data_IF_502220069290
#
_entry.id   IF_502220069290
#
_cell.length_a   1.000
_cell.length_b   1.000
_cell.length_c   1.000
_cell.angle_alpha   90.00
_cell.angle_beta   90.00
_cell.angle_gamma   90.00
#
_symmetry.space_group_name_H-M   'P 1'
#
loop_
_entity.id
_entity.type
_entity.pdbx_description
1 polymer ?
#
# COMPACT_ATOMS: atom_id res chain seq x y z
N UNK A 1 2.81 10.76 18.03
CA UNK A 1 1.74 10.23 17.77
C UNK A 1 1.83 8.72 17.70
N UNK A 2 0.93 7.90 18.28
CA UNK A 2 1.09 6.56 18.62
C UNK A 2 0.01 5.84 17.43
N UNK A 3 0.28 4.89 16.48
CA UNK A 3 -0.53 4.43 15.66
C UNK A 3 -1.12 2.72 15.68
N UNK A 4 -1.98 1.87 16.68
CA UNK A 4 -2.14 0.51 16.71
C UNK A 4 -2.58 0.64 15.29
N UNK A 5 -2.32 -1.06 15.36
CA UNK A 5 -2.07 -2.00 15.80
C UNK A 5 -0.20 -1.51 16.60
N UNK A 6 0.09 -2.38 17.28
CA UNK A 6 1.87 -1.99 18.16
C UNK A 6 2.37 -3.56 17.59
N UNK A 7 3.55 -3.69 17.58
CA UNK A 7 4.46 -4.82 17.56
C UNK A 7 4.57 -5.45 19.41
N UNK A 8 4.71 -6.60 19.53
CA UNK A 8 4.75 -7.47 18.37
C UNK A 8 3.20 -8.32 18.11
N UNK A 9 3.71 -8.10 16.44
CA UNK A 9 1.97 -8.95 16.39
C UNK A 9 1.72 -9.99 16.16
N UNK A 10 0.95 -10.05 16.64
CA UNK A 10 0.16 -11.66 16.14
C UNK A 10 -1.14 -11.61 15.17
N UNK A 11 -1.71 -12.62 14.47
CA UNK A 11 -2.47 -12.72 12.71
C UNK A 11 -3.26 -11.58 13.23
N UNK A 12 -4.33 -11.57 14.02
CA UNK A 12 -5.34 -10.68 13.82
C UNK A 12 -5.13 -9.31 13.87
N UNK A 13 -4.02 -8.73 14.35
CA UNK A 13 -2.84 -7.38 14.62
C UNK A 13 -2.28 -7.57 13.20
N UNK A 14 -1.68 -8.35 12.53
CA UNK A 14 -0.95 -7.93 11.46
C UNK A 14 -2.17 -7.56 10.57
N UNK A 15 -3.03 -8.79 10.44
CA UNK A 15 -4.50 -8.54 8.96
C UNK A 15 -4.43 -7.42 9.49
N UNK A 16 -5.48 -6.40 10.89
CA UNK A 16 -5.87 -5.50 11.10
C UNK A 16 -4.93 -4.32 10.46
N UNK A 17 -3.38 -4.30 10.53
CA UNK A 17 -2.46 -3.16 10.19
C UNK A 17 -2.36 -3.44 8.77
N UNK A 18 -2.34 -4.47 7.72
CA UNK A 18 -2.26 -4.61 6.32
C UNK A 18 -3.75 -4.05 6.48
N UNK A 19 -4.83 -4.14 6.03
CA UNK A 19 -6.30 -3.84 5.90
C UNK A 19 -6.11 -1.98 6.41
N UNK A 20 -5.69 -1.12 7.40
CA UNK A 20 -5.06 -0.19 7.73
C UNK A 20 -4.46 0.77 6.69
N UNK A 21 -3.50 -0.17 6.41
CA UNK A 21 -2.66 0.83 5.50
C UNK A 21 -3.38 0.83 3.93
N UNK A 22 -3.91 -0.78 3.72
CA UNK A 22 -4.94 -0.43 2.44
C UNK A 22 -5.80 0.75 2.42
N UNK A 23 -6.73 0.95 3.30
CA UNK A 23 -7.26 2.13 3.12
C UNK A 23 -7.20 3.24 3.82
N UNK A 24 -6.24 3.26 3.86
CA UNK A 24 -4.82 4.47 3.90
C UNK A 24 -4.71 5.37 2.75
N UNK A 25 -3.92 3.73 1.64
CA UNK A 25 -3.41 4.33 0.38
C UNK A 25 -4.63 4.27 -0.52
N UNK A 26 -5.36 3.86 -0.07
CA UNK A 26 -7.10 4.22 -1.12
C UNK A 26 -7.24 5.52 -0.92
N UNK A 27 -6.93 6.01 0.08
CA UNK A 27 -7.53 7.53 0.34
C UNK A 27 -6.99 8.61 -0.84
N UNK A 28 -5.39 8.15 -1.14
CA UNK A 28 -5.01 8.78 -2.22
C UNK A 28 -4.28 9.78 -2.01
N UNK A 29 -4.58 10.22 -0.71
CA UNK A 29 -4.18 11.48 -0.03
C UNK A 29 -2.79 11.24 0.82
N UNK A 30 -1.51 12.09 -0.02
CA UNK A 30 -0.24 11.65 0.46
C UNK A 30 0.02 12.15 2.15
N UNK A 31 -0.73 13.67 2.72
CA UNK A 31 -0.16 13.71 4.26
C UNK A 31 -1.12 12.50 4.74
N UNK A 32 -2.23 12.48 4.82
CA UNK A 32 -2.60 11.43 5.61
C UNK A 32 -1.83 10.14 5.75
N UNK A 33 -1.40 9.31 4.37
CA UNK A 33 -0.51 8.02 4.42
C UNK A 33 0.51 8.25 4.86
N UNK A 34 1.36 9.64 4.88
CA UNK A 34 2.75 9.62 5.63
C UNK A 34 2.86 9.70 6.90
N UNK A 35 1.31 9.93 7.45
CA UNK A 35 1.37 9.76 9.13
C UNK A 35 1.73 8.92 9.49
N UNK A 36 1.25 7.82 8.74
CA UNK A 36 1.70 6.15 8.87
C UNK A 36 3.19 5.71 9.55
N UNK A 37 4.37 6.50 9.01
CA UNK A 37 5.44 6.66 8.93
C UNK A 37 5.98 7.35 9.84
N UNK A 38 7.71 7.04 10.61
CA UNK A 38 8.48 7.67 11.01
C UNK A 38 8.64 8.67 10.71
N UNK A 39 9.13 10.08 11.39
CA UNK A 39 9.85 11.35 10.98
C UNK A 39 11.38 10.71 10.03
N UNK A 40 12.13 10.02 10.22
CA UNK A 40 13.00 9.39 9.31
C UNK A 40 13.04 7.93 8.91
N UNK A 41 11.78 8.09 8.45
CA UNK A 41 11.56 6.49 7.79
C UNK A 41 12.01 6.25 6.65
N UNK A 42 12.68 4.94 6.41
CA UNK A 42 13.96 4.92 5.18
C UNK A 42 12.97 3.87 4.05
N UNK A 43 12.76 4.39 2.63
CA UNK A 43 11.80 3.34 2.06
C UNK A 43 13.04 3.29 0.99
N UNK A 44 13.04 1.97 0.22
CA UNK A 44 13.28 1.94 -1.62
C UNK A 44 11.74 1.36 -2.00
N UNK A 45 11.15 2.33 -2.80
CA UNK A 45 10.27 2.03 -3.99
C UNK A 45 10.69 1.41 -5.50
N UNK A 46 10.40 0.44 -6.01
CA UNK A 46 11.44 0.48 -6.86
C UNK A 46 12.56 0.60 -6.91
N UNK A 47 13.15 1.62 -7.63
CA UNK A 47 14.31 1.68 -8.30
C UNK A 47 14.43 2.98 -7.30
N UNK A 48 13.81 3.60 -6.46
CA UNK A 48 13.72 5.23 -5.80
C UNK A 48 13.79 5.03 -4.76
N UNK A 49 14.98 5.65 -3.65
CA UNK A 49 15.13 5.94 -2.05
C UNK A 49 14.58 7.28 -1.62
N UNK A 50 13.52 7.18 -0.26
CA UNK A 50 13.06 7.92 -0.04
C UNK A 50 13.42 8.38 1.40
N UNK A 51 13.46 9.26 2.28
CA UNK A 51 14.10 9.30 3.32
C UNK A 51 13.44 10.53 3.99
N UNK A 52 12.72 9.69 5.30
CA UNK A 52 11.77 10.18 5.66
C UNK A 52 10.45 10.93 4.96
N UNK A 53 9.56 11.78 6.17
CA UNK A 53 8.14 11.95 5.65
C UNK A 53 7.98 12.94 5.02
N UNK A 54 8.44 14.12 4.66
CA UNK A 54 8.71 15.05 3.93
C UNK A 54 8.51 14.21 2.16
N UNK A 55 9.56 13.48 1.97
CA UNK A 55 10.09 13.08 0.87
C UNK A 55 8.71 11.84 0.29
N UNK A 56 8.34 11.18 1.42
CA UNK A 56 7.51 10.00 1.19
C UNK A 56 6.27 11.03 0.67
N UNK A 57 5.52 12.21 1.15
CA UNK A 57 4.64 13.17 1.11
C UNK A 57 4.94 13.20 -0.25
N UNK A 58 6.31 13.88 -0.94
CA UNK A 58 5.97 14.41 -2.52
C UNK A 58 6.64 13.03 -3.29
N UNK A 59 6.71 11.86 -3.07
CA UNK A 59 6.35 10.80 -3.94
C UNK A 59 4.84 10.57 -4.09
N UNK A 60 4.37 10.69 -3.02
CA UNK A 60 3.31 10.24 -3.00
C UNK A 60 2.29 11.23 -3.92
N UNK A 61 2.14 11.98 -3.64
CA UNK A 61 2.15 13.25 -4.20
C UNK A 61 2.08 12.95 -6.09
N UNK A 62 3.26 12.98 -6.61
CA UNK A 62 3.70 12.36 -7.67
C UNK A 62 3.02 11.17 -8.46
N UNK A 63 3.03 9.99 -7.40
CA UNK A 63 2.37 8.68 -7.48
C UNK A 63 1.01 9.06 -8.35
N UNK A 64 -0.12 9.60 -7.49
CA UNK A 64 -1.31 9.69 -8.05
C UNK A 64 -1.69 10.87 -8.95
N UNK A 65 -0.77 11.96 -8.91
CA UNK A 65 -0.78 13.04 -10.17
C UNK A 65 -0.27 12.24 -11.40
N UNK A 66 0.13 10.73 -11.41
CA UNK A 66 -0.05 10.02 -12.85
C UNK A 66 -0.26 8.66 -12.33
N UNK A 67 -0.74 8.10 -11.41
CA UNK A 67 -1.71 6.91 -11.32
C UNK A 67 -3.32 6.95 -11.36
N UNK A 68 -3.68 6.95 -12.66
CA UNK A 68 -5.19 7.79 -12.15
C UNK A 68 -6.35 6.19 -12.05
N UNK A 69 -7.44 6.82 -11.82
CA UNK A 69 -8.53 5.64 -11.01
C UNK A 69 -7.64 4.47 -10.04
N UNK A 70 -6.54 5.11 -9.26
CA UNK A 70 -5.83 4.09 -8.68
C UNK A 70 -6.73 3.11 -7.50
N UNK A 71 -7.22 1.69 -7.39
CA UNK A 71 -7.12 0.88 -6.74
C UNK A 71 -6.66 -0.07 -6.07
N UNK A 72 -6.39 -0.05 -4.69
CA UNK A 72 -5.41 -1.13 -4.39
C UNK A 72 -6.12 -2.16 -3.27
N UNK A 73 -5.96 -3.05 -3.06
CA UNK A 73 -6.16 -4.42 -2.27
C UNK A 73 -4.46 -5.15 -1.70
N UNK A 74 -4.40 -5.28 -0.59
CA UNK A 74 -3.26 -5.85 0.29
C UNK A 74 -3.38 -7.30 1.03
N UNK A 75 -2.52 -7.74 1.24
CA UNK A 75 -2.93 -9.23 2.08
C UNK A 75 -1.57 -9.17 2.59
N UNK A 76 -1.80 -9.99 3.64
CA UNK A 76 -1.02 -10.41 4.56
C UNK A 76 -0.29 -11.41 4.11
N UNK A 77 1.10 -11.72 3.92
CA UNK A 77 1.60 -12.87 3.28
C UNK A 77 2.65 -13.34 4.60
N UNK A 78 2.72 -12.74 5.68
CA UNK A 78 3.58 -13.40 6.67
C UNK A 78 4.11 -12.07 8.01
N UNK A 79 4.49 -12.61 8.95
CA UNK A 79 4.90 -11.18 9.66
C UNK A 79 5.69 -12.50 11.36
N UNK A 80 7.02 -11.71 11.56
CA UNK A 80 7.85 -11.92 12.61
C UNK A 80 7.89 -10.37 13.40
N UNK A 81 7.54 -10.65 14.84
CA UNK A 81 7.61 -9.72 16.34
C UNK A 81 6.79 -8.24 15.53
N UNK A 82 8.33 -7.37 15.15
CA UNK A 82 7.79 -6.15 14.21
C UNK A 82 7.75 -5.74 12.68
N UNK A 83 7.91 -6.52 12.36
CA UNK A 83 8.18 -7.12 10.77
C UNK A 83 7.30 -7.57 9.79
N UNK A 84 6.58 -7.28 8.93
CA UNK A 84 5.75 -7.84 7.96
C UNK A 84 6.02 -8.49 6.42
N UNK A 85 4.87 -8.90 5.74
CA UNK A 85 5.70 -9.15 4.30
C UNK A 85 4.44 -8.87 4.07
N UNK A 86 4.22 -8.45 2.99
CA UNK A 86 2.75 -8.33 2.21
C UNK A 86 2.60 -7.88 0.87
N UNK A 87 1.72 -8.89 0.17
CA UNK A 87 1.63 -8.73 -1.06
C UNK A 87 0.30 -8.18 -1.84
N UNK A 88 0.57 -7.39 -2.91
CA UNK A 88 -0.60 -6.34 -3.20
C UNK A 88 -0.73 -6.40 -4.45
N UNK A 89 -2.13 -5.77 -4.87
CA UNK A 89 -2.38 -5.67 -6.68
C UNK A 89 -3.16 -3.93 -6.52
N UNK A 90 -2.88 -3.61 -7.27
CA UNK A 90 -3.50 -2.56 -7.13
C UNK A 90 -3.33 -1.78 -9.24
N UNK A 91 -5.04 -1.51 -9.46
CA UNK A 91 -5.73 -0.87 -10.88
C UNK A 91 -5.37 0.43 -10.75
N UNK A 92 -4.76 1.11 -12.32
CA UNK A 92 -4.85 2.42 -12.34
C UNK A 92 -5.02 2.58 -13.91
N UNK A 93 -4.82 3.95 -14.52
CA UNK A 93 -4.47 4.24 -15.61
C UNK A 93 -3.40 5.80 -15.89
N UNK A 94 -3.04 4.96 -16.61
CA UNK A 94 -1.72 6.89 -16.97
C UNK A 94 -2.88 8.19 -18.15
N UNK A 95 -2.52 8.94 -17.85
CA UNK A 95 -2.82 10.09 -18.74
C UNK A 95 -3.18 9.59 -20.20
N UNK A 96 -2.16 8.80 -20.81
CA UNK A 96 -2.67 8.36 -22.04
C UNK A 96 -3.91 7.20 -21.66
N UNK A 97 -4.54 6.90 -20.95
CA UNK A 97 -5.63 6.13 -20.94
C UNK A 97 -5.28 4.55 -20.96
N UNK A 98 -4.06 4.57 -20.90
CA UNK A 98 -3.70 2.67 -20.59
C UNK A 98 -4.07 2.35 -19.65
N UNK A 99 -4.58 1.34 -19.31
CA UNK A 99 -4.42 0.55 -17.89
C UNK A 99 -3.59 -0.29 -17.57
N UNK A 100 -3.11 -0.35 -16.20
CA UNK A 100 -2.10 -1.22 -15.40
C UNK A 100 -2.87 -1.83 -14.38
N UNK A 101 -2.31 -3.46 -14.33
CA UNK A 101 -2.91 -3.86 -13.02
C UNK A 101 -1.15 -4.09 -12.34
N UNK A 102 -0.47 -3.32 -11.58
CA UNK A 102 0.57 -3.56 -10.35
C UNK A 102 0.65 -4.49 -9.59
N UNK A 103 1.69 -5.44 -9.96
CA UNK A 103 1.52 -6.88 -8.67
C UNK A 103 3.03 -5.69 -7.98
N UNK A 104 2.80 -6.32 -6.43
CA UNK A 104 3.60 -5.87 -5.53
C UNK A 104 4.32 -6.91 -4.39
N UNK A 105 4.86 -6.89 -3.82
CA UNK A 105 5.51 -7.16 -2.50
C UNK A 105 6.47 -6.08 -1.76
N UNK A 106 5.44 -5.97 -0.50
CA UNK A 106 6.40 -4.87 0.59
C UNK A 106 6.68 -5.65 1.51
N UNK A 107 7.84 -5.40 2.15
CA UNK A 107 8.39 -5.48 3.48
C UNK A 107 8.32 -4.52 4.45
N UNK A 108 7.82 -4.31 5.52
CA UNK A 108 7.54 -3.48 6.49
C UNK A 108 8.36 -3.94 7.53
N UNK A 109 9.12 -2.82 8.31
CA UNK A 109 9.08 -2.70 9.93
C UNK A 109 8.98 -1.54 10.38
N UNK A 110 8.51 -1.74 11.68
CA UNK A 110 7.65 -1.13 12.58
C UNK A 110 8.47 -0.33 13.98
N UNK A 111 8.22 0.28 14.48
CA UNK A 111 8.94 1.13 16.19
C UNK A 111 7.68 0.98 17.32
N UNK A 112 7.58 1.23 18.42
CA UNK A 112 7.45 0.71 19.41
C UNK A 112 6.08 1.74 19.52
N UNK A 113 5.61 2.86 18.32
CA UNK A 113 4.64 3.25 18.32
C UNK A 113 4.13 2.88 17.38
N UNK A 114 4.35 2.15 16.87
CA UNK A 114 3.23 0.91 15.74
C UNK A 114 3.41 2.47 14.38
N UNK A 115 4.64 2.98 14.37
CA UNK A 115 5.14 3.74 12.87
C UNK A 115 6.01 2.90 11.97
N UNK A 116 5.74 2.72 10.95
CA UNK A 116 6.52 2.29 9.97
C UNK A 116 7.84 2.95 9.23
N UNK A 117 9.03 2.00 10.22
CA UNK A 117 10.30 2.80 9.97
C UNK A 117 10.78 2.23 8.68
N UNK A 118 10.78 1.23 8.18
CA UNK A 118 11.38 0.65 6.94
C UNK A 118 10.29 0.32 5.83
N UNK A 119 10.45 0.55 4.87
CA UNK A 119 9.59 -0.06 3.91
C UNK A 119 10.28 -0.45 2.53
N UNK A 120 10.49 -1.74 2.08
CA UNK A 120 10.93 -2.23 1.04
C UNK A 120 10.12 -2.19 0.08
N UNK A 121 9.74 -1.76 -0.95
CA UNK A 121 8.54 -2.49 -2.28
C UNK A 121 8.82 -2.47 -3.34
N UNK A 122 8.87 -3.87 -3.85
CA UNK A 122 9.20 -4.15 -5.26
C UNK A 122 7.41 -4.20 -6.58
N UNK A 123 7.90 -3.57 -7.23
CA UNK A 123 6.35 -3.56 -7.83
C UNK A 123 6.97 -3.95 -9.48
N UNK A 124 5.98 -4.57 -10.35
CA UNK A 124 5.64 -4.87 -11.89
C UNK A 124 4.49 -4.55 -12.50
N UNK A 125 4.63 -3.64 -13.65
CA UNK A 125 3.35 -3.24 -14.16
C UNK A 125 3.01 -4.00 -15.47
N UNK A 126 1.49 -4.50 -15.30
CA UNK A 126 1.40 -5.45 -16.33
C UNK A 126 0.14 -4.52 -17.00
N UNK A 127 0.57 -4.44 -18.11
CA UNK A 127 -0.28 -4.03 -19.22
C UNK A 127 -1.73 -4.76 -19.37
N UNK A 128 -3.18 -4.30 -18.99
CA UNK A 128 -4.09 -4.77 -19.21
C UNK A 128 -5.54 -3.95 -20.15
N UNK A 129 -6.35 -4.35 -20.59
CA UNK A 129 -7.28 -3.86 -21.54
C UNK A 129 -8.76 -3.33 -20.18
N UNK A 130 -9.14 -2.54 -20.40
CA UNK A 130 -10.16 -1.47 -19.82
C UNK A 130 -11.08 -2.54 -18.95
N UNK A 131 -11.60 -3.86 -19.88
CA UNK A 131 -12.34 -4.81 -19.47
C UNK A 131 -11.98 -6.12 -18.67
N UNK A 132 -10.07 -6.22 -18.79
CA UNK A 132 -10.21 -7.02 -17.79
C UNK A 132 -9.78 -6.47 -16.34
N UNK A 133 -10.32 -5.41 -16.03
CA UNK A 133 -10.15 -4.99 -14.47
C UNK A 133 -11.04 -5.78 -13.64
N UNK A 134 -10.39 -5.55 -12.51
CA UNK A 134 -11.06 -6.71 -11.29
C UNK A 134 -11.61 -5.59 -10.06
N UNK A 135 -11.06 -4.98 -10.36
CA UNK A 135 -11.17 -3.71 -8.61
C UNK A 135 -12.09 -2.51 -9.44
N UNK A 136 -13.64 -3.08 -8.96
CA UNK A 136 -15.25 -1.90 -9.11
C UNK A 136 -15.90 -1.77 -7.97
N UNK A 137 -15.47 -1.34 -7.96
CA UNK A 137 -15.78 -0.48 -5.71
C UNK A 137 -16.14 1.75 -6.55
N UNK A 138 -16.39 2.56 -5.65
CA UNK A 138 -16.48 4.07 -5.63
C UNK A 138 -14.79 3.97 -5.17
N UNK A 139 -14.61 5.31 -5.46
CA UNK A 139 -12.94 5.89 -5.26
C UNK A 139 -12.94 5.98 -3.59
N UNK A 140 -12.04 5.18 -2.75
CA UNK A 140 -11.65 5.23 -1.50
C UNK A 140 -11.79 3.87 -0.93
N UNK A 141 -11.89 3.72 0.28
CA UNK A 141 -11.91 2.62 0.62
C UNK A 141 -12.41 1.07 0.34
N UNK A 142 -12.00 0.21 0.25
CA UNK A 142 -12.38 -1.20 -0.28
C UNK A 142 -13.31 -1.36 0.79
N UNK A 143 -14.70 -2.24 0.10
CA UNK A 143 -15.92 -2.24 0.31
C UNK A 143 -15.71 -3.54 1.43
N UNK A 144 -15.92 -3.78 2.39
CA UNK A 144 -15.66 -5.35 3.78
C UNK A 144 -16.15 -6.41 2.77
N UNK A 145 -17.33 -6.37 1.87
CA UNK A 145 -17.73 -7.81 1.02
C UNK A 145 -16.79 -7.74 -0.26
N UNK A 146 -16.58 -6.66 -0.23
CA UNK A 146 -15.29 -6.89 -2.23
C UNK A 146 -14.04 -8.02 -1.95
N UNK A 147 -14.25 -9.42 -2.53
CA UNK A 147 -13.11 -10.27 -2.65
C UNK A 147 -11.84 -9.45 -2.31
N UNK A 148 -11.03 -10.11 -1.55
CA UNK A 148 -9.50 -10.00 -1.18
C UNK A 148 -8.31 -10.25 -2.92
N UNK A 149 -7.11 -10.35 -2.69
CA UNK A 149 -6.53 -11.05 -3.22
C UNK A 149 -6.52 -12.40 -3.73
N UNK A 150 -6.19 -13.19 -2.73
CA UNK A 150 -6.58 -14.34 -2.83
C UNK A 150 -7.81 -15.21 -3.79
N UNK A 151 -9.10 -14.44 -3.22
CA UNK A 151 -10.50 -14.89 -3.93
C UNK A 151 -10.31 -14.25 -5.14
N UNK A 152 -9.59 -13.83 -5.46
CA UNK A 152 -9.07 -12.52 -7.44
C UNK A 152 -8.51 -13.80 -7.99
N UNK A 153 -7.79 -14.90 -7.16
CA UNK A 153 -6.55 -15.10 -7.98
C UNK A 153 -5.49 -14.76 -8.47
N UNK A 154 -5.03 -13.43 -7.77
CA UNK A 154 -3.57 -12.70 -8.44
C UNK A 154 -2.65 -12.92 -6.68
#
# INVERSE_FOLDING_TARGET
MSRPPFPPFDIESATRKVRLAEDAWNSRNPEQVAQAYTMDSQWRNRVKFIHGRDEIVAFLTRKWNGEHEYRLIKELWGFRNNRMAVRFAYEWHDDAGRWFRSYGNELWEFDTAGLMRRRVASINDLPIEAGDRLFHWPAGRRPDDHPGLSDLEL
#
